data_IF_459903678756
#
_entry.id   IF_459903678756
#
_cell.length_a   1.000
_cell.length_b   1.000
_cell.length_c   1.000
_cell.angle_alpha   90.00
_cell.angle_beta   90.00
_cell.angle_gamma   90.00
#
_symmetry.space_group_name_H-M   'P 1'
#
loop_
_entity.id
_entity.type
_entity.pdbx_description
1 polymer ?
#
# COMPACT_ATOMS: atom_id res chain seq x y z
N UNK A 1 1.35 25.57 -10.34
CA UNK A 1 2.40 24.93 -11.36
C UNK A 1 3.37 23.97 -11.11
N UNK A 2 3.37 22.43 -10.76
CA UNK A 2 4.55 21.81 -10.26
C UNK A 2 5.70 21.91 -11.35
N UNK A 3 7.08 21.96 -10.89
CA UNK A 3 7.91 22.02 -11.41
C UNK A 3 8.43 20.85 -12.64
N UNK A 4 9.03 20.72 -13.55
CA UNK A 4 9.01 19.61 -14.87
C UNK A 4 10.09 18.81 -14.38
N UNK A 5 11.00 19.31 -12.97
CA UNK A 5 11.96 18.27 -12.05
C UNK A 5 11.76 18.76 -10.79
N UNK A 6 11.43 17.63 -10.30
CA UNK A 6 11.65 17.73 -8.45
C UNK A 6 13.14 17.43 -8.18
N UNK A 7 13.27 18.18 -6.82
CA UNK A 7 14.49 19.03 -6.30
C UNK A 7 15.25 17.68 -5.33
N UNK A 8 14.31 16.12 -5.46
CA UNK A 8 15.15 15.27 -4.72
C UNK A 8 14.22 15.02 -3.40
N UNK A 9 14.91 14.45 -2.64
CA UNK A 9 14.90 13.82 -0.97
C UNK A 9 14.34 15.06 -0.17
N UNK A 10 13.37 15.41 0.03
CA UNK A 10 13.22 17.16 1.24
C UNK A 10 14.62 17.33 1.95
N UNK A 11 14.99 18.25 1.31
CA UNK A 11 16.20 18.64 2.64
C UNK A 11 15.94 18.05 4.14
N UNK A 12 17.36 18.20 4.58
CA UNK A 12 17.19 18.30 6.00
C UNK A 12 16.35 19.14 6.57
N UNK A 13 15.51 19.19 7.17
CA UNK A 13 14.48 20.64 7.68
C UNK A 13 15.11 20.75 9.45
N UNK A 14 15.46 21.88 9.88
CA UNK A 14 15.45 21.83 10.99
C UNK A 14 14.15 21.79 12.10
N UNK A 15 12.84 21.70 11.61
CA UNK A 15 11.79 21.19 11.89
C UNK A 15 11.08 19.93 11.32
N UNK A 16 10.94 19.18 12.50
CA UNK A 16 9.95 17.93 11.89
C UNK A 16 8.26 19.14 11.82
N UNK A 17 7.95 18.62 10.10
CA UNK A 17 6.38 19.35 10.39
C UNK A 17 5.72 17.73 10.83
N UNK A 18 4.82 18.20 12.00
CA UNK A 18 3.57 17.43 12.28
C UNK A 18 2.02 17.99 11.54
N UNK A 19 1.68 16.69 10.89
CA UNK A 19 0.18 17.15 10.66
C UNK A 19 -1.00 16.91 11.76
N UNK A 20 -1.07 17.74 12.38
CA UNK A 20 -2.27 18.29 13.06
C UNK A 20 -2.99 17.43 12.98
N UNK A 21 -4.11 16.39 13.03
CA UNK A 21 -5.46 16.02 13.08
C UNK A 21 -6.39 16.54 13.90
N UNK A 22 -7.87 17.13 13.16
CA UNK A 22 -8.78 17.62 13.79
C UNK A 22 -9.55 16.30 14.71
N UNK A 23 -9.67 16.72 16.00
CA UNK A 23 -10.15 15.59 17.37
C UNK A 23 -11.40 14.99 16.56
N UNK A 24 -11.36 13.65 16.51
CA UNK A 24 -11.86 12.80 16.42
C UNK A 24 -11.92 12.19 14.05
N UNK A 25 -11.28 13.05 13.58
CA UNK A 25 -10.92 12.38 12.00
C UNK A 25 -10.43 10.68 12.56
N UNK A 26 -11.46 10.39 11.67
CA UNK A 26 -10.74 8.90 11.72
C UNK A 26 -9.65 8.63 9.84
N UNK A 27 -9.17 7.21 9.88
CA UNK A 27 -8.83 7.11 8.38
C UNK A 27 -9.68 6.84 7.10
N UNK A 28 -9.45 7.69 6.68
CA UNK A 28 -10.23 7.09 4.80
C UNK A 28 -9.82 5.90 4.28
N UNK A 29 -10.43 5.05 4.28
CA UNK A 29 -10.36 3.99 3.75
C UNK A 29 -11.03 3.67 2.17
N UNK A 30 -10.61 4.42 1.16
CA UNK A 30 -11.27 4.60 -0.13
C UNK A 30 -10.48 3.38 -1.01
N UNK A 31 -11.89 2.78 -1.87
CA UNK A 31 -11.44 1.56 -2.62
C UNK A 31 -10.57 2.46 -3.91
N UNK A 32 -9.43 1.93 -4.37
CA UNK A 32 -9.18 2.78 -5.65
C UNK A 32 -9.94 3.06 -6.34
N UNK A 33 -9.79 3.72 -7.33
CA UNK A 33 -10.76 4.49 -8.62
C UNK A 33 -10.68 3.22 -9.94
N UNK A 34 -11.58 2.96 -10.40
CA UNK A 34 -11.51 1.81 -11.53
C UNK A 34 -10.91 2.67 -12.68
N UNK A 35 -9.81 1.87 -12.86
CA UNK A 35 -9.02 2.59 -14.42
C UNK A 35 -8.79 1.99 -15.96
N UNK A 36 -9.03 2.15 -16.75
CA UNK A 36 -8.48 1.24 -17.98
C UNK A 36 -7.18 0.85 -17.23
N UNK A 37 -6.53 -0.51 -18.40
CA UNK A 37 -5.76 -1.05 -18.27
C UNK A 37 -4.27 0.09 -18.88
N UNK A 38 -4.92 0.69 -20.13
CA UNK A 38 -3.50 1.89 -20.28
C UNK A 38 -2.97 2.82 -19.21
N UNK A 39 -3.93 3.66 -18.71
CA UNK A 39 -4.57 4.62 -17.06
C UNK A 39 -3.71 3.80 -16.24
N UNK A 40 -3.76 2.58 -15.84
CA UNK A 40 -3.22 1.58 -14.77
C UNK A 40 -1.67 1.78 -15.42
N UNK A 41 -1.08 1.25 -16.52
CA UNK A 41 0.39 0.73 -16.96
C UNK A 41 0.79 2.41 -16.96
N UNK A 42 0.30 3.24 -17.14
CA UNK A 42 0.88 5.14 -17.01
C UNK A 42 0.96 5.39 -15.52
N UNK A 43 -0.08 5.02 -14.24
CA UNK A 43 0.70 5.21 -13.29
C UNK A 43 1.66 4.51 -12.52
N UNK A 44 1.69 3.40 -13.28
CA UNK A 44 2.59 2.23 -12.77
C UNK A 44 4.14 2.97 -13.15
N UNK A 45 4.46 2.78 -14.02
CA UNK A 45 5.39 3.78 -14.60
C UNK A 45 5.75 4.83 -14.23
N UNK A 46 4.80 6.03 -13.75
CA UNK A 46 4.91 7.01 -12.76
C UNK A 46 5.37 6.70 -11.31
N UNK A 47 4.97 6.03 -10.71
CA UNK A 47 5.03 5.37 -9.69
C UNK A 47 6.49 4.84 -9.17
N UNK A 48 7.06 3.93 -10.48
CA UNK A 48 8.52 3.30 -10.32
C UNK A 48 9.31 4.89 -10.31
N UNK A 49 9.35 5.66 -11.41
CA UNK A 49 10.01 6.74 -11.83
C UNK A 49 10.25 7.44 -10.51
N UNK A 50 9.33 7.38 -9.27
CA UNK A 50 9.05 8.55 -8.05
C UNK A 50 9.63 7.38 -6.83
N UNK A 51 9.50 6.13 -7.04
CA UNK A 51 10.25 5.37 -6.27
C UNK A 51 11.75 5.20 -6.25
N UNK A 52 12.01 5.07 -7.86
CA UNK A 52 13.95 5.30 -8.17
C UNK A 52 14.34 6.69 -7.71
N UNK A 53 13.30 7.93 -7.72
CA UNK A 53 13.99 8.78 -7.35
C UNK A 53 14.37 9.16 -5.57
N UNK A 54 13.12 8.07 -5.13
CA UNK A 54 13.02 8.32 -3.84
C UNK A 54 12.21 8.90 -3.08
N UNK A 55 11.31 9.97 -3.94
CA UNK A 55 10.39 10.79 -3.19
C UNK A 55 9.35 9.79 -2.48
N UNK A 56 9.35 8.68 -3.24
CA UNK A 56 8.14 7.66 -2.61
C UNK A 56 8.85 6.80 -1.59
N UNK A 57 8.63 6.07 -1.15
CA UNK A 57 9.01 4.74 -0.10
C UNK A 57 7.38 3.76 -0.14
N UNK A 58 7.65 2.51 -0.53
CA UNK A 58 6.84 1.20 0.43
C UNK A 58 6.59 1.71 1.42
N UNK A 59 5.50 1.46 2.58
CA UNK A 59 5.31 1.87 3.93
C UNK A 59 6.41 0.63 4.17
N UNK A 60 6.48 0.72 5.59
CA UNK A 60 7.25 -0.72 6.35
C UNK A 60 6.60 -1.77 6.48
N UNK A 61 5.14 -1.85 7.00
CA UNK A 61 4.44 -2.62 7.00
C UNK A 61 3.97 -3.17 5.84
N UNK A 62 3.74 -2.48 4.38
CA UNK A 62 3.40 -3.24 3.38
C UNK A 62 4.30 -3.85 2.57
N UNK A 63 5.54 -3.54 2.80
CA UNK A 63 7.22 -4.41 2.48
C UNK A 63 7.26 -5.64 3.90
N UNK A 64 7.08 -5.35 4.48
CA UNK A 64 6.76 -6.73 5.76
C UNK A 64 5.81 -7.47 5.45
N UNK A 65 4.84 -7.33 5.30
CA UNK A 65 3.27 -7.74 4.66
C UNK A 65 3.59 -8.97 3.60
N UNK A 66 3.90 -8.36 2.64
CA UNK A 66 4.20 -8.67 1.52
C UNK A 66 5.36 -10.05 1.72
N UNK A 67 6.05 -9.53 2.11
CA UNK A 67 7.27 -10.40 2.12
C UNK A 67 6.94 -11.86 3.20
N UNK A 68 6.18 -11.99 4.16
CA UNK A 68 4.88 -12.54 5.53
C UNK A 68 4.58 -13.37 4.30
N UNK A 69 3.60 -13.10 3.74
CA UNK A 69 2.32 -13.35 3.28
C UNK A 69 2.81 -13.80 1.12
N UNK A 70 4.02 -13.66 1.11
CA UNK A 70 4.52 -13.75 -0.10
C UNK A 70 4.19 -14.94 -0.74
N UNK A 71 3.52 -16.28 -0.16
CA UNK A 71 3.45 -17.36 -0.95
C UNK A 71 1.83 -17.76 -0.93
N UNK A 72 1.55 -16.35 -0.36
CA UNK A 72 -0.52 -16.22 -0.44
C UNK A 72 -0.81 -15.24 -1.35
N UNK A 73 -0.51 -14.62 -1.37
CA UNK A 73 -0.45 -13.14 -2.11
C UNK A 73 -1.14 -13.57 -3.46
N UNK A 74 -1.85 -12.80 -4.15
CA UNK A 74 -3.04 -13.42 -5.58
C UNK A 74 -3.61 -14.81 -5.48
N UNK A 75 -3.08 -15.60 -4.16
CA UNK A 75 -4.25 -16.83 -4.21
C UNK A 75 -5.50 -16.45 -3.74
N UNK A 76 -5.54 -16.47 -2.03
CA UNK A 76 -6.37 -16.18 -1.61
C UNK A 76 -6.02 -14.75 -0.07
N UNK A 77 -4.74 -14.04 -0.46
CA UNK A 77 -4.44 -12.95 0.37
C UNK A 77 -4.03 -11.83 -0.71
N UNK A 78 -4.70 -10.82 -0.36
CA UNK A 78 -4.36 -9.24 -1.00
C UNK A 78 -3.74 -8.11 0.29
N UNK A 79 -3.10 -7.56 0.39
CA UNK A 79 -2.53 -6.69 1.56
C UNK A 79 -2.51 -5.52 1.30
N UNK A 80 -3.17 -4.39 1.59
CA UNK A 80 -3.38 -3.08 1.48
C UNK A 80 -2.69 -2.74 2.55
N UNK A 81 -2.48 -0.93 2.33
CA UNK A 81 -1.66 -0.32 3.21
C UNK A 81 -1.94 -0.48 4.55
N UNK A 82 -3.03 -1.14 5.23
CA UNK A 82 -2.96 -0.81 6.73
C UNK A 82 -4.19 -2.20 6.82
N UNK A 83 -4.59 -2.87 5.91
CA UNK A 83 -5.22 -3.76 5.75
C UNK A 83 -5.09 -5.56 5.30
N UNK A 84 -5.22 -6.30 5.56
CA UNK A 84 -5.05 -7.79 4.74
C UNK A 84 -6.52 -8.19 4.39
N UNK A 85 -6.83 -8.78 3.31
CA UNK A 85 -8.11 -8.68 2.95
C UNK A 85 -7.76 -10.61 2.13
N UNK A 86 -8.56 -11.53 3.31
CA UNK A 86 -8.51 -13.13 3.17
C UNK A 86 -9.94 -13.04 2.00
N UNK A 87 -9.70 -14.21 1.31
CA UNK A 87 -11.12 -14.17 0.15
C UNK A 87 -10.94 -15.96 -0.41
N UNK A 88 -11.83 -16.50 -0.63
CA UNK A 88 -12.61 -17.96 -0.62
C UNK A 88 -13.65 -18.34 -0.99
N UNK A 89 -13.81 -19.09 -1.92
CA UNK A 89 -14.81 -19.40 -2.78
C UNK A 89 -15.97 -20.16 -2.15
N UNK A 90 -15.10 -20.83 -0.97
CA UNK A 90 -16.28 -21.58 0.11
C UNK A 90 -16.03 -21.59 1.56
N UNK A 91 -16.99 -20.98 2.65
CA UNK A 91 -17.06 -20.97 3.82
C UNK A 91 -15.85 -21.75 4.27
N UNK A 92 -15.95 -23.26 4.34
CA UNK A 92 -14.91 -24.18 4.84
C UNK A 92 -13.64 -23.90 4.52
N UNK A 93 -13.28 -23.53 3.34
CA UNK A 93 -11.80 -23.10 3.14
C UNK A 93 -11.59 -21.96 3.16
N UNK A 94 -12.50 -21.00 3.86
CA UNK A 94 -12.41 -19.58 4.47
C UNK A 94 -11.59 -20.16 5.61
N UNK A 95 -12.25 -20.84 6.35
CA UNK A 95 -11.57 -21.36 7.88
C UNK A 95 -10.15 -21.84 7.85
N UNK A 96 -9.62 -22.45 7.06
CA UNK A 96 -8.57 -23.10 6.44
C UNK A 96 -7.49 -21.85 6.13
N UNK A 97 -8.01 -20.74 5.18
CA UNK A 97 -7.15 -19.70 4.78
C UNK A 97 -7.12 -18.96 5.98
N UNK A 98 -7.75 -18.43 6.78
CA UNK A 98 -8.00 -17.97 7.73
C UNK A 98 -7.17 -18.51 9.26
N UNK A 99 -7.29 -19.76 9.11
CA UNK A 99 -6.15 -20.39 10.41
C UNK A 99 -4.79 -20.08 9.95
N UNK A 100 -4.54 -20.27 7.93
CA UNK A 100 -3.46 -20.05 7.36
C UNK A 100 -2.54 -18.66 7.80
N UNK A 101 -3.48 -17.91 7.51
CA UNK A 101 -2.88 -16.36 8.01
C UNK A 101 -2.50 -15.98 9.37
N UNK A 102 -3.81 -16.42 10.26
CA UNK A 102 -3.51 -16.42 11.63
C UNK A 102 -2.42 -16.76 12.65
N UNK A 103 -1.65 -18.11 11.86
CA UNK A 103 -0.57 -18.93 12.52
C UNK A 103 0.29 -17.74 11.75
N UNK A 104 0.28 -17.48 10.54
CA UNK A 104 1.85 -16.79 9.94
C UNK A 104 1.71 -15.25 10.62
N UNK A 105 0.91 -14.99 11.42
CA UNK A 105 1.01 -13.66 12.45
C UNK A 105 1.70 -14.00 13.40
#
# INVERSE_FOLDING_TARGET
VFPDELPGIPPVREVEFNIELIPGSESISKAPYRMAAIELNELKDQLQELLERGFIRPTVFMDLMNRIFYEFLDKFVIVFIDDILVFSKSKVEHEDHLRTVLQTL
#
